data_IF_755561373686
#
_entry.id   IF_755561373686
#
_cell.length_a   1.000
_cell.length_b   1.000
_cell.length_c   1.000
_cell.angle_alpha   90.00
_cell.angle_beta   90.00
_cell.angle_gamma   90.00
#
_symmetry.space_group_name_H-M   'P 1'
#
loop_
_entity.id
_entity.type
_entity.pdbx_description
1 polymer ?
#
# COMPACT_ATOMS: atom_id res chain seq x y z
N UNK A 1 25.63 -18.08 9.66
CA UNK A 1 24.60 -17.12 9.78
C UNK A 1 23.78 -16.84 8.40
N UNK A 2 22.65 -16.86 8.72
CA UNK A 2 21.84 -17.40 7.29
C UNK A 2 21.33 -15.79 6.99
N UNK A 3 21.87 -15.49 5.31
CA UNK A 3 21.40 -14.45 4.78
C UNK A 3 20.25 -14.13 4.30
N UNK A 4 19.27 -14.95 4.17
CA UNK A 4 17.91 -14.41 3.85
C UNK A 4 17.43 -14.01 5.26
N UNK A 5 17.37 -14.44 6.57
CA UNK A 5 17.07 -13.67 7.69
C UNK A 5 17.62 -11.86 7.64
N UNK A 6 18.93 -11.69 7.48
CA UNK A 6 19.09 -10.58 7.68
C UNK A 6 18.35 -9.40 6.22
N UNK A 7 18.09 -10.18 5.29
CA UNK A 7 17.75 -9.43 3.95
C UNK A 7 16.08 -9.00 4.59
N UNK A 8 15.29 -9.73 5.25
CA UNK A 8 13.89 -9.44 5.56
C UNK A 8 14.26 -8.75 6.54
N UNK A 9 14.88 -8.48 7.96
CA UNK A 9 14.59 -7.71 8.73
C UNK A 9 14.91 -6.02 8.39
N UNK A 10 16.01 -6.11 6.61
CA UNK A 10 16.06 -4.76 6.09
C UNK A 10 14.70 -4.23 6.03
N UNK A 11 14.11 -5.07 4.98
CA UNK A 11 12.47 -4.86 4.32
C UNK A 11 11.63 -3.95 5.43
N UNK A 12 11.53 -5.11 6.34
CA UNK A 12 10.80 -4.46 7.54
C UNK A 12 10.55 -2.93 7.68
N UNK A 13 11.98 -3.15 8.31
CA UNK A 13 12.40 -1.10 8.62
C UNK A 13 12.21 -0.22 7.70
N UNK A 14 12.20 -0.63 6.54
CA UNK A 14 12.28 0.36 4.97
C UNK A 14 10.85 0.74 4.84
N UNK A 15 9.79 -0.47 5.28
CA UNK A 15 9.05 -0.63 4.93
C UNK A 15 7.82 0.23 6.30
N UNK A 16 8.04 0.55 7.77
CA UNK A 16 7.71 0.89 8.75
C UNK A 16 8.17 2.37 8.72
N UNK A 17 9.19 2.44 7.84
CA UNK A 17 10.12 4.08 8.34
C UNK A 17 9.10 4.76 6.65
N UNK A 18 8.10 4.09 5.99
CA UNK A 18 7.64 4.63 4.73
C UNK A 18 5.78 4.87 5.64
N UNK A 19 5.31 4.27 6.85
CA UNK A 19 4.87 4.67 6.77
C UNK A 19 3.98 5.47 7.74
N UNK A 20 2.88 6.30 7.57
CA UNK A 20 2.10 6.84 8.57
C UNK A 20 1.29 6.85 9.43
N UNK A 21 1.14 6.79 11.00
CA UNK A 21 0.26 6.36 11.59
C UNK A 21 -0.97 7.85 11.19
N UNK A 22 -1.98 7.41 11.33
CA UNK A 22 -3.13 8.23 11.17
C UNK A 22 -4.37 8.07 12.43
N UNK A 23 -4.21 8.74 13.00
CA UNK A 23 -5.43 8.90 14.67
C UNK A 23 -6.51 8.50 14.11
N UNK A 24 -7.17 8.10 15.08
CA UNK A 24 -8.71 7.64 15.10
C UNK A 24 -9.55 8.80 15.31
N UNK A 25 -10.55 9.26 14.71
CA UNK A 25 -11.08 10.32 14.54
C UNK A 25 -12.20 10.46 13.58
N UNK A 26 -13.07 11.26 13.74
CA UNK A 26 -14.26 11.34 12.94
C UNK A 26 -13.71 12.29 11.84
N UNK A 27 -14.35 12.01 10.27
CA UNK A 27 -14.24 12.59 9.23
C UNK A 27 -15.63 13.11 8.82
N UNK A 28 -16.09 14.17 8.30
CA UNK A 28 -17.16 14.55 7.19
C UNK A 28 -16.31 14.19 5.40
N UNK A 29 -17.27 13.57 4.91
CA UNK A 29 -16.60 13.30 3.31
C UNK A 29 -18.19 13.56 3.06
N UNK A 30 -17.67 14.69 1.85
CA UNK A 30 -18.46 15.48 0.86
C UNK A 30 -18.40 14.86 -0.40
N UNK A 31 -19.78 14.21 -0.97
CA UNK A 31 -19.88 14.20 -2.59
C UNK A 31 -20.31 15.62 -2.94
N UNK A 32 -18.71 15.96 -3.53
CA UNK A 32 -19.18 17.35 -4.18
C UNK A 32 -20.14 16.95 -5.52
N UNK A 33 -20.45 16.03 -6.24
CA UNK A 33 -21.53 15.82 -7.15
C UNK A 33 -22.74 15.62 -7.23
N UNK A 34 -22.94 14.79 -5.57
CA UNK A 34 -24.53 14.47 -5.11
C UNK A 34 -24.76 15.60 -3.83
N UNK A 35 -23.62 16.28 -3.74
CA UNK A 35 -24.05 17.51 -2.70
C UNK A 35 -24.00 16.65 -1.14
N UNK A 36 -24.12 15.28 -1.37
CA UNK A 36 -24.03 14.68 0.44
C UNK A 36 -22.77 14.58 0.97
N UNK A 37 -23.46 14.94 2.30
CA UNK A 37 -22.36 14.79 3.55
C UNK A 37 -22.51 13.70 4.23
N UNK A 38 -21.71 13.03 4.71
CA UNK A 38 -21.98 12.05 5.67
C UNK A 38 -20.56 12.43 6.71
N UNK A 39 -20.70 11.70 7.70
CA UNK A 39 -19.66 12.01 8.75
C UNK A 39 -19.64 9.89 9.35
N UNK A 40 -18.29 9.91 8.99
CA UNK A 40 -17.45 8.62 9.62
C UNK A 40 -16.69 8.66 10.79
N UNK A 41 -17.01 7.39 11.21
CA UNK A 41 -16.12 7.56 12.33
C UNK A 41 -14.90 6.19 11.82
N UNK A 42 -13.62 6.99 11.87
CA UNK A 42 -12.62 5.82 11.37
C UNK A 42 -11.46 5.25 12.96
N UNK A 43 -11.14 4.36 12.86
CA UNK A 43 -10.05 3.90 14.05
C UNK A 43 -8.46 4.27 13.66
N UNK A 44 -7.92 4.45 14.17
CA UNK A 44 -6.40 4.49 14.01
C UNK A 44 -5.83 3.12 13.09
N UNK A 45 -5.34 3.84 12.15
CA UNK A 45 -4.89 2.98 10.88
C UNK A 45 -3.17 3.04 10.27
N UNK A 46 -2.42 2.56 9.94
CA UNK A 46 -1.42 2.78 9.18
C UNK A 46 -1.54 3.18 7.40
N UNK A 47 -1.13 4.40 6.94
CA UNK A 47 -0.67 4.67 5.93
C UNK A 47 0.20 4.75 5.08
N UNK A 48 0.49 4.80 4.28
CA UNK A 48 1.70 4.23 3.08
C UNK A 48 1.76 5.98 3.08
N UNK A 49 3.02 6.24 3.18
CA UNK A 49 3.67 8.57 3.29
C UNK A 49 3.57 8.50 1.00
N UNK A 50 3.78 7.06 0.46
CA UNK A 50 4.14 7.57 -1.22
C UNK A 50 2.81 6.68 -1.58
N UNK A 51 2.18 6.57 -3.01
CA UNK A 51 1.50 5.53 -3.33
C UNK A 51 2.24 4.42 -4.49
N UNK A 52 2.09 3.60 -4.05
CA UNK A 52 2.68 2.48 -4.88
C UNK A 52 2.65 2.77 -6.24
N UNK A 53 3.66 3.16 -6.83
CA UNK A 53 3.73 3.63 -8.02
C UNK A 53 4.29 2.69 -9.39
N UNK A 54 3.39 2.08 -10.33
CA UNK A 54 3.42 1.00 -11.11
C UNK A 54 4.48 0.54 -11.76
N UNK A 55 5.21 1.36 -11.82
CA UNK A 55 7.03 1.10 -12.57
C UNK A 55 7.33 0.41 -11.34
N UNK A 56 7.60 -0.08 -10.42
CA UNK A 56 7.83 -0.93 -8.79
C UNK A 56 7.18 -2.09 -8.94
N UNK A 57 5.83 -2.29 -9.73
CA UNK A 57 4.97 -3.32 -9.88
C UNK A 57 5.31 -4.58 -10.82
N UNK A 58 6.42 -4.28 -11.87
CA UNK A 58 6.94 -5.18 -13.54
C UNK A 58 8.08 -6.15 -12.45
N UNK A 59 8.65 -5.62 -11.15
CA UNK A 59 9.77 -6.52 -10.89
C UNK A 59 9.19 -7.84 -9.57
N UNK A 60 7.32 -7.77 -9.31
CA UNK A 60 6.83 -8.65 -8.54
C UNK A 60 6.15 -9.65 -9.50
N UNK A 61 5.44 -9.20 -10.78
CA UNK A 61 4.64 -10.04 -11.79
C UNK A 61 5.63 -10.66 -12.14
N UNK A 62 6.68 -10.12 -12.73
CA UNK A 62 7.39 -11.21 -13.76
C UNK A 62 7.90 -12.58 -13.33
N UNK A 63 7.96 -12.55 -11.55
CA UNK A 63 8.01 -14.16 -10.82
C UNK A 63 6.67 -14.99 -11.29
N UNK A 64 5.48 -14.26 -11.15
CA UNK A 64 4.29 -15.10 -11.19
C UNK A 64 3.68 -15.79 -12.90
N UNK A 65 4.46 -14.67 -13.84
CA UNK A 65 3.87 -15.64 -15.22
C UNK A 65 4.65 -15.82 -15.99
N UNK A 66 6.02 -17.09 -16.25
CA UNK A 66 6.58 -17.41 -17.25
C UNK A 66 5.63 -17.89 -18.27
N UNK A 67 4.61 -18.38 -17.83
CA UNK A 67 3.60 -18.98 -18.99
C UNK A 67 2.72 -18.46 -20.18
N UNK A 68 2.27 -17.11 -19.96
CA UNK A 68 1.50 -16.63 -21.10
C UNK A 68 2.05 -15.84 -22.33
N UNK A 69 2.63 -17.03 -22.92
CA UNK A 69 3.03 -16.66 -23.92
C UNK A 69 1.84 -17.71 -25.03
N UNK A 70 0.55 -16.91 -25.16
CA UNK A 70 -0.12 -16.98 -26.09
C UNK A 70 -0.54 -16.08 -27.25
N UNK A 71 -0.19 -16.78 -28.68
CA UNK A 71 0.11 -15.84 -29.60
C UNK A 71 -1.38 -15.10 -29.83
N UNK A 72 -1.69 -14.28 -30.03
CA UNK A 72 -2.55 -13.67 -31.49
C UNK A 72 -1.61 -13.20 -32.36
#
# INVERSE_FOLDING_TARGET
MNKDVIKRKDISSIITGQMVEIPEGSIELRNDRTKQKWVVEIKSFLLAKFPVTQIKKNKLIAVVYPFLSIRV
#
